data_IF_925846440627
#
_entry.id   IF_925846440627
#
_cell.length_a   1.000
_cell.length_b   1.000
_cell.length_c   1.000
_cell.angle_alpha   90.00
_cell.angle_beta   90.00
_cell.angle_gamma   90.00
#
_symmetry.space_group_name_H-M   'P 1'
#
loop_
_entity.id
_entity.type
_entity.pdbx_description
1 polymer ?
#
# COMPACT_ATOMS: atom_id res chain seq x y z
N UNK A 1 1.93 0.62 17.33
CA UNK A 1 1.87 1.83 18.35
C UNK A 1 3.17 1.98 18.83
N UNK A 2 3.51 0.48 19.80
CA UNK A 2 4.82 0.01 20.06
C UNK A 2 6.05 0.42 19.42
N UNK A 3 5.97 -0.01 18.26
CA UNK A 3 7.30 0.20 17.83
C UNK A 3 7.24 1.55 17.11
N UNK A 4 6.99 2.50 17.18
CA UNK A 4 6.94 4.33 16.70
C UNK A 4 7.41 4.22 18.26
N UNK A 5 7.07 4.48 19.04
CA UNK A 5 7.01 4.77 20.43
C UNK A 5 9.05 4.31 21.21
N UNK A 6 8.64 2.53 20.57
CA UNK A 6 10.60 2.35 21.09
C UNK A 6 11.33 3.24 19.81
N UNK A 7 11.14 3.77 19.13
CA UNK A 7 11.72 4.34 18.35
C UNK A 7 12.31 6.18 18.58
N UNK A 8 11.38 6.82 18.78
CA UNK A 8 11.52 8.03 19.03
C UNK A 8 12.43 8.07 20.25
N UNK A 9 12.62 7.09 21.17
CA UNK A 9 13.48 7.09 22.68
C UNK A 9 14.72 7.23 22.01
N UNK A 10 15.66 5.91 20.86
CA UNK A 10 16.86 6.05 20.01
C UNK A 10 17.52 7.16 19.49
N UNK A 11 16.31 7.93 18.86
CA UNK A 11 16.63 9.48 18.44
C UNK A 11 17.10 10.23 19.41
N UNK A 12 18.20 9.97 20.44
CA UNK A 12 18.21 11.62 21.07
C UNK A 12 18.78 12.73 20.00
N UNK A 13 18.14 12.97 19.32
CA UNK A 13 17.97 14.55 18.61
C UNK A 13 17.81 15.82 19.26
N UNK A 14 18.87 16.42 19.77
CA UNK A 14 19.43 17.45 20.45
C UNK A 14 18.82 18.71 19.17
N UNK A 15 18.06 19.71 19.94
CA UNK A 15 17.46 20.84 19.18
C UNK A 15 18.41 21.60 18.53
N UNK A 16 20.13 20.78 18.80
CA UNK A 16 21.03 21.94 18.17
C UNK A 16 21.47 21.31 17.27
N UNK A 17 20.95 20.15 17.01
CA UNK A 17 21.44 19.51 15.39
C UNK A 17 20.24 20.30 14.00
N UNK A 18 19.68 21.13 14.40
CA UNK A 18 18.48 21.59 13.89
C UNK A 18 18.74 23.24 13.54
N UNK A 19 19.66 23.87 13.88
CA UNK A 19 20.42 24.98 13.85
C UNK A 19 21.33 26.12 12.50
N UNK A 20 20.67 25.16 11.55
CA UNK A 20 21.50 25.87 10.49
C UNK A 20 20.78 27.37 10.26
N UNK A 21 21.24 28.10 10.59
CA UNK A 21 21.16 29.85 10.75
C UNK A 21 21.64 30.20 9.41
N UNK A 22 21.21 30.49 8.75
CA UNK A 22 21.39 31.33 7.59
C UNK A 22 22.07 30.63 6.32
N UNK A 23 21.45 30.06 5.06
CA UNK A 23 21.65 30.54 4.08
C UNK A 23 22.78 30.94 3.49
N UNK A 24 23.79 31.33 3.48
CA UNK A 24 25.31 31.60 2.45
C UNK A 24 26.27 32.00 3.00
N UNK A 25 27.20 31.03 3.20
CA UNK A 25 29.01 31.19 2.85
C UNK A 25 29.72 29.95 3.20
N UNK A 26 30.33 29.13 2.24
CA UNK A 26 30.84 27.75 2.03
C UNK A 26 32.24 28.19 2.06
N UNK A 27 33.32 27.40 2.47
CA UNK A 27 33.52 26.22 3.70
C UNK A 27 34.89 26.12 5.05
N UNK A 28 35.15 25.16 5.55
CA UNK A 28 36.16 24.92 5.18
C UNK A 28 36.12 22.96 5.34
N UNK A 29 36.97 22.25 4.66
CA UNK A 29 36.66 20.54 3.63
C UNK A 29 36.80 20.26 4.69
N UNK A 30 35.76 18.76 4.66
CA UNK A 30 36.25 17.68 5.30
C UNK A 30 37.05 16.57 4.43
N UNK A 31 37.74 16.11 4.06
CA UNK A 31 38.80 15.05 3.68
C UNK A 31 37.65 13.78 3.41
N UNK A 32 37.02 13.55 1.85
CA UNK A 32 36.36 12.55 1.79
C UNK A 32 35.24 12.42 0.98
N UNK A 33 34.65 13.55 0.72
CA UNK A 33 33.65 13.97 0.12
C UNK A 33 33.52 13.61 -1.58
N UNK A 34 33.15 13.06 -2.42
CA UNK A 34 32.82 12.86 -3.26
C UNK A 34 31.48 14.34 -3.55
N UNK A 35 31.79 14.71 -4.71
CA UNK A 35 31.39 16.20 -5.09
C UNK A 35 30.82 16.11 -6.03
N UNK A 36 29.35 16.59 -5.37
CA UNK A 36 27.97 17.14 -5.63
C UNK A 36 28.24 18.76 -6.23
N UNK A 37 27.73 19.12 -7.55
CA UNK A 37 27.80 20.19 -7.95
C UNK A 37 27.18 21.24 -7.37
N UNK A 38 26.96 22.49 -7.39
CA UNK A 38 26.70 23.88 -7.14
C UNK A 38 25.67 24.27 -7.29
N UNK A 39 24.52 23.51 -6.87
CA UNK A 39 23.10 23.71 -6.94
C UNK A 39 22.31 22.96 -6.25
N UNK A 40 22.35 23.40 -4.86
CA UNK A 40 21.35 22.78 -3.33
C UNK A 40 19.55 22.66 -4.12
N UNK A 41 19.60 22.01 -4.53
CA UNK A 41 18.34 20.97 -5.13
C UNK A 41 18.09 20.38 -4.05
N UNK A 42 16.90 20.81 -3.26
CA UNK A 42 16.49 19.86 -2.03
C UNK A 42 15.38 18.77 -2.68
N UNK A 43 16.00 17.45 -2.79
CA UNK A 43 15.20 16.31 -3.25
C UNK A 43 13.66 16.80 -2.86
N UNK A 44 13.02 16.43 -3.69
CA UNK A 44 11.70 16.32 -3.34
C UNK A 44 11.27 14.85 -4.33
N UNK A 45 10.18 14.38 -3.37
CA UNK A 45 9.43 12.79 -3.25
C UNK A 45 7.82 13.52 -3.60
N UNK A 46 7.38 12.49 -4.51
CA UNK A 46 5.79 12.58 -4.52
C UNK A 46 5.37 11.05 -3.68
N UNK A 47 4.68 10.85 -3.21
CA UNK A 47 4.20 10.05 -3.02
C UNK A 47 2.45 10.07 -3.26
N UNK A 48 1.65 9.21 -3.85
CA UNK A 48 0.45 9.16 -4.93
C UNK A 48 -0.47 7.46 -4.18
N UNK A 49 -1.25 7.78 -3.11
CA UNK A 49 -1.27 6.80 -2.30
C UNK A 49 -3.28 6.42 -3.12
N UNK A 50 -3.80 5.54 -3.49
CA UNK A 50 -4.99 5.13 -4.03
C UNK A 50 -5.32 4.08 -3.39
N UNK A 51 -4.04 3.41 -2.31
CA UNK A 51 -4.43 2.08 -1.91
C UNK A 51 -5.62 2.22 -0.25
N UNK A 52 -6.28 0.99 -0.07
CA UNK A 52 -6.93 0.96 1.44
C UNK A 52 -6.32 1.05 2.38
N UNK A 53 -4.98 0.39 2.07
CA UNK A 53 -4.11 -0.21 3.02
C UNK A 53 -3.39 1.36 3.31
N UNK A 54 -4.15 2.65 3.33
CA UNK A 54 -3.15 3.54 3.74
C UNK A 54 -1.77 3.74 4.50
N UNK A 55 -1.91 3.22 5.79
CA UNK A 55 -0.96 3.08 6.96
C UNK A 55 0.19 2.16 6.01
N UNK A 56 0.13 0.99 5.81
CA UNK A 56 1.44 0.69 5.07
C UNK A 56 2.04 1.65 4.11
N UNK A 57 1.77 1.99 3.54
CA UNK A 57 2.77 3.06 2.82
C UNK A 57 3.07 4.00 3.34
N UNK A 58 3.25 4.68 4.92
CA UNK A 58 3.65 5.97 5.30
C UNK A 58 5.46 5.36 5.88
N UNK A 59 5.75 3.50 5.66
CA UNK A 59 6.76 3.10 5.21
C UNK A 59 7.71 4.11 4.37
N UNK A 60 7.14 4.78 3.16
CA UNK A 60 7.93 4.97 1.93
C UNK A 60 8.64 6.50 2.26
N UNK A 61 7.32 6.99 2.84
CA UNK A 61 7.93 8.26 3.76
C UNK A 61 8.56 8.82 4.52
N UNK A 62 8.70 8.05 5.55
CA UNK A 62 9.94 7.32 6.31
C UNK A 62 11.06 7.18 5.45
N UNK A 63 11.50 6.19 4.57
CA UNK A 63 12.85 5.82 4.23
C UNK A 63 13.04 7.60 3.08
N UNK A 64 12.37 8.12 2.93
CA UNK A 64 12.22 9.81 1.79
C UNK A 64 12.63 10.29 2.83
N UNK A 65 12.20 10.80 3.67
CA UNK A 65 12.74 11.73 4.96
C UNK A 65 13.94 10.99 5.58
N UNK A 66 14.43 9.87 5.92
CA UNK A 66 15.16 9.61 6.70
C UNK A 66 16.55 9.79 5.84
N UNK A 67 16.27 9.58 4.58
CA UNK A 67 17.17 9.97 3.38
C UNK A 67 17.49 11.69 3.06
N UNK A 68 16.88 12.38 4.07
CA UNK A 68 17.03 13.76 3.53
C UNK A 68 16.25 14.48 2.41
N UNK A 69 15.22 14.26 2.09
CA UNK A 69 14.47 14.86 0.99
C UNK A 69 13.00 15.15 1.67
N UNK A 70 12.64 16.18 1.18
CA UNK A 70 10.99 16.67 1.51
C UNK A 70 10.25 15.95 1.03
N UNK A 71 9.02 15.56 1.04
CA UNK A 71 7.66 15.08 0.91
C UNK A 71 6.59 15.65 0.48
N UNK A 72 6.35 15.30 -0.84
CA UNK A 72 4.86 15.65 -0.82
C UNK A 72 3.87 14.46 -0.87
N UNK A 73 2.67 14.50 -0.23
CA UNK A 73 1.98 12.82 -0.15
C UNK A 73 0.45 13.26 -0.38
N UNK A 74 -0.14 12.57 -1.16
CA UNK A 74 -1.19 12.49 -1.68
C UNK A 74 -2.11 11.08 -1.08
N UNK A 75 -2.81 11.81 -0.35
CA UNK A 75 -3.78 9.99 0.61
C UNK A 75 -4.65 9.84 -0.43
N UNK A 76 -4.99 8.90 0.06
CA UNK A 76 -6.47 7.69 -0.59
C UNK A 76 -7.76 8.16 -0.20
N UNK A 77 -8.47 9.09 -1.18
CA UNK A 77 -9.63 9.13 -1.22
C UNK A 77 -11.23 7.81 -0.53
N UNK A 78 -10.18 6.66 -0.48
CA UNK A 78 -11.46 5.78 -0.22
C UNK A 78 -11.13 5.81 1.57
N UNK A 79 -10.32 6.43 2.29
CA UNK A 79 -10.21 5.75 3.21
C UNK A 79 -10.35 7.15 4.45
N UNK A 80 -11.24 7.98 4.55
CA UNK A 80 -11.18 9.13 4.66
C UNK A 80 -10.98 9.48 6.50
N UNK A 81 -11.37 8.34 7.29
CA UNK A 81 -10.90 8.71 8.74
C UNK A 81 -9.54 8.29 8.72
N UNK A 82 -8.71 7.71 8.57
CA UNK A 82 -7.79 7.25 8.33
C UNK A 82 -7.07 8.14 8.11
N UNK A 83 -7.09 9.11 6.95
CA UNK A 83 -5.88 9.91 6.09
C UNK A 83 -6.50 11.57 6.99
N UNK A 84 -7.75 11.76 7.67
CA UNK A 84 -7.73 12.48 8.56
C UNK A 84 -6.90 12.48 10.11
N UNK A 85 -6.79 11.28 10.46
CA UNK A 85 -5.89 10.90 11.50
C UNK A 85 -4.41 11.08 10.88
N UNK A 86 -3.65 11.18 10.09
CA UNK A 86 -2.56 10.51 9.47
C UNK A 86 -2.21 12.13 9.60
N UNK A 87 -3.17 12.94 8.78
CA UNK A 87 -2.67 14.58 8.61
C UNK A 87 -3.08 15.26 10.03
N UNK A 88 -3.37 14.77 11.15
CA UNK A 88 -3.25 15.30 12.36
C UNK A 88 -1.83 14.60 13.30
N UNK A 89 -2.01 13.66 13.05
CA UNK A 89 -0.64 13.12 13.53
C UNK A 89 0.72 14.01 12.94
N UNK A 90 0.91 14.06 11.59
CA UNK A 90 2.09 14.46 11.18
C UNK A 90 1.65 15.83 11.34
N UNK A 91 0.63 16.44 11.09
CA UNK A 91 1.02 17.86 11.15
C UNK A 91 1.24 18.24 12.53
N UNK A 92 1.30 18.09 13.38
CA UNK A 92 1.38 17.72 15.10
C UNK A 92 3.19 17.83 15.06
N UNK A 93 3.67 16.74 14.30
CA UNK A 93 4.99 16.28 14.61
C UNK A 93 6.46 16.97 13.50
N UNK A 94 5.35 17.04 12.06
CA UNK A 94 6.39 18.10 11.22
C UNK A 94 6.02 18.87 10.97
N UNK A 95 6.91 19.93 10.79
CA UNK A 95 6.64 21.26 9.63
C UNK A 95 6.30 21.01 8.11
N UNK A 96 5.39 21.71 7.37
CA UNK A 96 4.81 21.59 6.25
C UNK A 96 6.04 21.64 5.23
N UNK A 97 6.87 22.55 5.50
CA UNK A 97 8.30 22.54 4.45
C UNK A 97 9.16 20.97 4.40
N UNK A 98 8.65 20.20 5.40
CA UNK A 98 9.57 18.92 5.14
C UNK A 98 8.69 18.24 4.63
N UNK A 99 7.41 18.10 5.32
CA UNK A 99 5.88 17.11 4.54
C UNK A 99 5.18 18.19 4.58
N UNK A 100 4.72 18.35 3.12
CA UNK A 100 3.48 18.55 3.12
C UNK A 100 2.38 17.19 2.37
N UNK A 101 0.90 17.55 3.00
CA UNK A 101 -0.17 16.79 2.59
C UNK A 101 -1.22 17.42 1.82
N UNK A 102 -1.41 16.77 0.54
CA UNK A 102 -1.97 17.85 -0.08
C UNK A 102 -3.89 17.29 0.00
N UNK A 103 -4.40 18.29 0.18
CA UNK A 103 -5.75 18.57 0.35
C UNK A 103 -6.38 17.93 -1.09
N UNK A 104 -7.11 16.66 -0.12
CA UNK A 104 -7.62 15.88 -2.26
C UNK A 104 -9.12 16.33 -2.20
N UNK A 105 -9.72 17.64 -1.44
CA UNK A 105 -10.61 18.03 -2.18
C UNK A 105 -10.65 19.26 -2.92
N UNK A 106 -9.31 20.17 -2.79
CA UNK A 106 -8.50 21.35 -3.81
C UNK A 106 -7.98 21.00 -4.28
N UNK A 107 -6.86 19.43 -4.81
CA UNK A 107 -5.85 19.55 -5.87
C UNK A 107 -6.14 18.13 -6.46
N UNK A 108 -6.32 18.16 -7.64
CA UNK A 108 -6.01 17.01 -8.52
C UNK A 108 -5.24 16.38 -8.45
N UNK A 109 -4.79 14.91 -8.78
CA UNK A 109 -3.74 14.32 -9.20
C UNK A 109 -2.90 14.60 -10.01
N UNK A 110 -3.53 15.66 -11.15
CA UNK A 110 -3.03 16.27 -12.69
C UNK A 110 -2.45 17.56 -11.88
N UNK A 111 -2.73 18.17 -11.39
CA UNK A 111 -2.12 19.60 -10.93
C UNK A 111 -0.79 19.09 -10.33
N UNK A 112 -0.88 18.06 -8.99
CA UNK A 112 0.23 17.61 -8.40
C UNK A 112 1.19 17.19 -9.55
N UNK A 113 0.86 16.13 -10.84
CA UNK A 113 2.12 15.78 -11.14
C UNK A 113 2.34 16.87 -12.54
N UNK A 114 1.86 17.96 -12.36
CA UNK A 114 2.22 18.37 -13.22
C UNK A 114 3.50 20.06 -12.40
N UNK A 115 3.59 19.57 -11.34
CA UNK A 115 5.06 19.91 -10.22
C UNK A 115 6.00 18.92 -10.91
N UNK A 116 7.11 20.01 -10.97
CA UNK A 116 8.37 18.94 -11.30
C UNK A 116 8.95 17.99 -9.53
N UNK A 117 9.71 16.40 -9.74
CA UNK A 117 9.71 15.88 -8.25
C UNK A 117 10.87 15.50 -9.23
N UNK A 118 11.60 14.69 -8.16
CA UNK A 118 13.30 14.19 -8.09
C UNK A 118 12.72 12.56 -8.41
N UNK A 119 11.64 12.52 -7.36
CA UNK A 119 10.99 10.53 -7.35
C UNK A 119 9.75 10.96 -7.41
N UNK A 120 8.92 9.64 -7.93
CA UNK A 120 7.65 9.71 -7.64
C UNK A 120 7.49 8.21 -7.57
N UNK A 121 7.26 8.16 -5.95
CA UNK A 121 5.85 6.42 -5.30
C UNK A 121 4.52 6.60 -5.85
N UNK A 122 3.99 5.45 -6.37
CA UNK A 122 2.76 5.43 -6.68
C UNK A 122 2.39 3.93 -6.12
N UNK A 123 1.49 3.87 -5.70
CA UNK A 123 0.85 2.88 -5.08
C UNK A 123 -1.00 2.83 -5.59
N UNK A 124 -1.19 1.62 -6.61
CA UNK A 124 -2.55 1.56 -6.83
C UNK A 124 -2.64 0.18 -8.17
N UNK A 125 -3.46 0.53 -8.81
CA UNK A 125 -3.50 0.12 -10.26
C UNK A 125 -2.46 0.30 -11.67
N UNK A 126 -2.31 -0.64 -12.36
CA UNK A 126 -2.17 -0.47 -13.63
C UNK A 126 -2.30 1.07 -14.35
N UNK A 127 -3.59 1.27 -14.60
CA UNK A 127 -4.49 2.08 -15.42
C UNK A 127 -4.09 3.34 -14.86
N UNK A 128 -3.91 3.56 -13.51
CA UNK A 128 -3.54 5.00 -13.43
C UNK A 128 -2.03 4.99 -12.97
N UNK A 129 -1.09 3.98 -13.22
CA UNK A 129 0.60 4.25 -13.06
C UNK A 129 1.05 4.37 -14.14
N UNK A 130 -0.01 3.87 -15.57
CA UNK A 130 0.79 4.24 -17.05
C UNK A 130 0.73 5.80 -17.00
N UNK A 131 -0.64 6.65 -16.35
CA UNK A 131 -0.48 7.81 -16.48
C UNK A 131 0.39 8.76 -15.51
N UNK A 132 0.43 8.38 -14.48
CA UNK A 132 1.79 8.53 -13.89
C UNK A 132 3.24 8.80 -14.53
N UNK A 133 3.55 7.41 -14.89
CA UNK A 133 4.29 7.13 -15.82
C UNK A 133 4.75 8.16 -16.75
N UNK A 134 3.76 7.64 -17.74
CA UNK A 134 3.25 8.84 -18.92
C UNK A 134 3.92 10.55 -18.13
N UNK A 135 3.57 10.76 -17.41
CA UNK A 135 3.66 12.42 -16.85
C UNK A 135 5.02 12.23 -16.67
N UNK A 136 5.43 11.43 -15.53
CA UNK A 136 7.02 11.68 -15.15
C UNK A 136 8.08 11.68 -16.13
N UNK A 137 7.47 11.11 -17.18
CA UNK A 137 8.27 11.32 -18.58
C UNK A 137 9.01 12.35 -19.23
N UNK A 138 8.29 13.28 -18.76
CA UNK A 138 8.31 14.58 -19.63
C UNK A 138 9.13 15.30 -18.88
N UNK A 139 9.55 15.30 -17.62
CA UNK A 139 10.82 15.78 -16.76
C UNK A 139 11.85 14.47 -15.93
N UNK A 140 11.94 13.50 -17.14
CA UNK A 140 12.78 12.39 -16.63
C UNK A 140 12.78 11.70 -15.18
N UNK A 141 11.58 12.23 -14.52
CA UNK A 141 11.28 11.84 -13.06
C UNK A 141 12.03 10.32 -13.47
N UNK A 142 12.52 9.67 -12.34
CA UNK A 142 12.31 8.03 -11.91
C UNK A 142 11.19 8.00 -11.24
N UNK A 143 10.73 6.70 -11.27
CA UNK A 143 9.34 6.10 -10.84
C UNK A 143 9.48 4.86 -9.77
N UNK A 144 8.79 4.80 -8.74
CA UNK A 144 8.70 3.51 -8.03
C UNK A 144 6.81 3.22 -8.56
N UNK A 145 7.17 2.62 -8.88
CA UNK A 145 5.40 1.47 -8.87
C UNK A 145 4.86 0.35 -8.25
N UNK A 146 4.45 0.65 -7.17
CA UNK A 146 3.58 -0.69 -6.31
C UNK A 146 2.25 -1.34 -6.63
N UNK A 147 2.14 -2.17 -7.54
CA UNK A 147 1.21 -2.28 -7.94
C UNK A 147 0.52 -3.71 -7.65
N UNK A 148 -1.05 -4.28 -8.46
CA UNK A 148 -1.24 -5.54 -7.81
C UNK A 148 -0.85 -6.27 -9.31
N UNK A 149 -1.61 -7.63 -8.79
CA UNK A 149 -1.30 -8.56 -9.74
C UNK A 149 -2.54 -9.83 -9.64
N UNK A 150 -2.55 -10.55 -10.18
CA UNK A 150 -2.61 -12.11 -9.77
C UNK A 150 -1.64 -13.23 -9.37
N UNK A 151 -1.48 -13.18 -7.72
CA UNK A 151 -0.78 -13.71 -7.70
C UNK A 151 -0.79 -15.34 -7.47
N UNK A 152 -0.20 -15.94 -8.23
CA UNK A 152 -0.59 -17.75 -8.18
C UNK A 152 -0.03 -18.22 -6.58
N UNK A 153 -0.78 -19.18 -5.90
CA UNK A 153 -0.34 -20.37 -5.06
C UNK A 153 -0.17 -21.53 -5.79
N UNK A 154 1.04 -22.13 -5.45
CA UNK A 154 1.22 -23.46 -6.27
C UNK A 154 1.16 -24.52 -5.10
N UNK A 155 0.38 -25.63 -5.39
CA UNK A 155 0.46 -26.53 -4.02
C UNK A 155 1.04 -27.73 -4.63
N UNK A 156 2.30 -28.27 -4.23
CA UNK A 156 2.64 -29.41 -4.81
C UNK A 156 2.14 -30.86 -4.08
N UNK A 157 2.63 -31.93 -4.31
CA UNK A 157 1.74 -33.14 -3.31
C UNK A 157 2.45 -33.51 -2.00
N UNK A 158 3.60 -33.23 -1.91
CA UNK A 158 4.19 -33.02 -0.95
C UNK A 158 4.09 -32.04 0.19
N UNK A 159 3.48 -32.34 0.93
CA UNK A 159 2.73 -31.05 1.72
C UNK A 159 2.17 -31.03 3.42
N UNK A 160 2.25 -30.85 4.50
CA UNK A 160 1.24 -30.87 5.21
C UNK A 160 -0.08 -29.93 4.81
N UNK A 161 -1.06 -31.01 4.60
CA UNK A 161 -2.25 -30.63 3.98
C UNK A 161 -3.31 -29.37 4.59
N UNK A 162 -3.27 -29.69 5.77
CA UNK A 162 -4.05 -28.94 7.24
C UNK A 162 -3.31 -27.77 7.34
N UNK A 163 -2.25 -27.72 8.03
CA UNK A 163 -1.28 -26.42 7.79
C UNK A 163 -1.35 -25.58 6.82
N UNK A 164 -1.25 -26.13 5.25
CA UNK A 164 -1.10 -25.00 3.83
C UNK A 164 -2.68 -24.47 3.42
N UNK A 165 -3.59 -25.49 3.76
CA UNK A 165 -5.01 -25.09 3.86
C UNK A 165 -5.09 -23.58 4.96
N UNK A 166 -4.80 -24.07 6.42
CA UNK A 166 -5.19 -22.85 7.21
C UNK A 166 -3.89 -21.62 6.68
N UNK A 167 -3.06 -21.52 6.26
CA UNK A 167 -2.18 -20.75 5.44
C UNK A 167 -2.69 -20.09 4.17
N UNK A 168 -3.10 -20.75 3.36
CA UNK A 168 -3.58 -20.24 2.26
C UNK A 168 -5.31 -19.17 2.66
N UNK A 169 -6.43 -20.12 3.36
CA UNK A 169 -6.87 -19.55 4.15
C UNK A 169 -7.08 -17.77 5.03
N UNK A 170 -5.74 -17.99 5.44
CA UNK A 170 -5.04 -16.37 6.12
C UNK A 170 -5.14 -15.79 5.24
N UNK A 171 -4.27 -16.00 4.40
CA UNK A 171 -3.95 -15.01 2.96
C UNK A 171 -4.68 -14.74 2.48
N UNK A 172 -5.83 -15.42 1.97
CA UNK A 172 -6.76 -15.02 1.11
C UNK A 172 -8.00 -14.08 1.84
N UNK A 173 -7.91 -14.28 3.52
CA UNK A 173 -8.94 -13.81 3.72
C UNK A 173 -8.78 -12.14 4.15
N UNK A 174 -7.51 -12.09 4.78
CA UNK A 174 -6.99 -10.46 5.16
C UNK A 174 -7.30 -10.12 4.64
N UNK A 175 -7.82 -8.78 5.33
CA UNK A 175 -8.56 -7.77 4.29
C UNK A 175 -9.71 -7.86 2.93
N UNK A 176 -10.74 -9.16 3.49
CA UNK A 176 -11.13 -9.92 2.49
C UNK A 176 -10.36 -9.96 1.36
N UNK A 177 -9.43 -10.12 1.08
CA UNK A 177 -8.73 -10.46 0.05
C UNK A 177 -8.50 -9.32 -0.94
N UNK A 178 -8.62 -7.98 -0.37
CA UNK A 178 -8.42 -6.83 -0.84
C UNK A 178 -6.44 -6.36 -0.45
N UNK A 179 -5.82 -7.54 -1.13
CA UNK A 179 -4.09 -7.01 -1.18
C UNK A 179 -3.61 -7.38 -2.06
N UNK A 180 -2.38 -6.35 -2.66
CA UNK A 180 -1.92 -6.51 -3.62
C UNK A 180 -1.18 -7.96 -3.80
N UNK A 181 -0.78 -8.44 -2.85
CA UNK A 181 -0.49 -10.15 -2.40
C UNK A 181 -0.90 -10.94 -2.14
N UNK A 182 -2.41 -11.42 -1.86
CA UNK A 182 -3.39 -12.16 -1.92
C UNK A 182 -3.65 -13.02 -3.22
N UNK A 183 -3.32 -14.51 -2.73
CA UNK A 183 -3.46 -15.48 -3.25
C UNK A 183 -4.60 -15.29 -3.84
N UNK A 184 -4.42 -14.96 -5.58
CA UNK A 184 -5.75 -15.16 -6.04
C UNK A 184 -6.40 -16.19 -6.81
N UNK A 185 -5.40 -17.21 -7.52
CA UNK A 185 -5.33 -18.65 -7.70
C UNK A 185 -4.71 -19.48 -7.24
N UNK A 186 -5.14 -20.92 -7.13
CA UNK A 186 -4.59 -22.07 -6.86
C UNK A 186 -3.96 -22.84 -8.25
N UNK A 187 -3.29 -24.04 -7.92
CA UNK A 187 -2.66 -24.43 -8.85
C UNK A 187 -2.42 -25.75 -8.00
N UNK A 188 -2.90 -26.50 -7.86
CA UNK A 188 -2.71 -28.02 -7.00
C UNK A 188 -2.55 -28.64 -7.76
N UNK A 189 -1.47 -29.79 -7.33
CA UNK A 189 -0.98 -30.80 -7.90
C UNK A 189 -2.57 -32.01 -7.91
N UNK A 190 -2.03 -32.71 -9.09
CA UNK A 190 -3.60 -33.35 -9.68
C UNK A 190 -3.78 -33.94 -8.17
N UNK A 191 -3.01 -35.48 -7.78
CA UNK A 191 -2.78 -36.32 -7.18
C UNK A 191 -3.36 -35.75 -5.50
N UNK A 192 -3.40 -34.94 -5.17
CA UNK A 192 -3.67 -34.24 -3.69
C UNK A 192 -5.06 -33.46 -4.29
N UNK A 193 -5.28 -33.02 -5.51
CA UNK A 193 -6.63 -32.12 -5.45
C UNK A 193 -7.80 -32.19 -4.78
N UNK A 194 -8.51 -33.68 -4.50
CA UNK A 194 -9.57 -33.60 -4.34
C UNK A 194 -9.23 -33.63 -2.26
N UNK A 195 -8.50 -34.22 -1.88
CA UNK A 195 -8.21 -33.75 -0.67
C UNK A 195 -7.83 -32.39 -0.03
N UNK A 196 -7.13 -31.66 -1.01
CA UNK A 196 -6.83 -30.53 -0.72
C UNK A 196 -8.32 -29.80 -0.47
N UNK A 197 -9.28 -29.70 -1.77
CA UNK A 197 -10.27 -29.47 -1.57
C UNK A 197 -11.13 -29.85 -0.78
N UNK A 198 -11.19 -30.49 -0.26
CA UNK A 198 -11.87 -31.62 1.03
C UNK A 198 -11.48 -30.89 2.51
N UNK A 199 -10.90 -30.73 2.38
CA UNK A 199 -10.04 -30.01 3.73
C UNK A 199 -9.92 -27.93 3.58
N UNK A 200 -10.08 -27.77 2.25
CA UNK A 200 -10.49 -26.22 2.40
C UNK A 200 -11.56 -26.23 2.96
N UNK A 201 -12.88 -26.96 2.16
CA UNK A 201 -14.45 -26.70 3.04
C UNK A 201 -14.48 -26.96 4.15
N UNK A 202 -13.70 -27.94 4.96
CA UNK A 202 -13.99 -28.00 5.81
C UNK A 202 -13.06 -27.05 7.30
N UNK A 203 -12.28 -26.43 6.48
CA UNK A 203 -11.93 -25.13 7.39
C UNK A 203 -12.57 -24.23 7.25
N UNK A 204 -13.06 -24.10 5.95
CA UNK A 204 -14.06 -22.92 6.02
C UNK A 204 -15.37 -22.82 6.76
N UNK A 205 -16.13 -23.84 6.79
CA UNK A 205 -17.03 -23.98 7.48
C UNK A 205 -16.56 -24.20 9.29
N UNK A 206 -15.47 -25.02 9.63
CA UNK A 206 -15.28 -24.73 10.89
C UNK A 206 -15.17 -23.61 11.88
N UNK A 207 -14.08 -22.33 10.45
CA UNK A 207 -14.24 -21.20 10.66
C UNK A 207 -15.71 -20.39 11.03
N UNK A 208 -16.36 -20.80 10.71
CA UNK A 208 -17.97 -20.02 10.34
C UNK A 208 -18.52 -18.61 10.46
N UNK A 209 -17.62 -18.00 9.69
CA UNK A 209 -17.59 -16.87 10.14
C UNK A 209 -18.71 -16.62 9.26
N UNK A 210 -18.85 -14.84 9.97
CA UNK A 210 -20.12 -13.85 9.46
C UNK A 210 -19.75 -12.88 9.07
N UNK A 211 -20.52 -12.16 8.32
CA UNK A 211 -20.19 -11.08 7.87
C UNK A 211 -19.21 -9.86 9.12
N UNK A 212 -19.67 -9.80 10.19
CA UNK A 212 -18.98 -8.94 11.59
C UNK A 212 -17.83 -9.31 11.99
N UNK A 213 -17.04 -10.46 11.08
CA UNK A 213 -15.84 -11.35 11.84
C UNK A 213 -14.74 -10.86 10.54
N UNK A 214 -15.23 -10.27 9.23
CA UNK A 214 -14.29 -10.01 8.34
C UNK A 214 -14.97 -8.92 7.92
N UNK A 215 -13.66 -7.74 7.41
CA UNK A 215 -13.91 -6.82 6.77
C UNK A 215 -14.60 -6.56 4.97
N UNK A 216 -15.12 -5.26 5.25
CA UNK A 216 -15.83 -5.33 4.17
C UNK A 216 -15.08 -4.77 3.14
N UNK A 217 -15.82 -5.34 1.25
CA UNK A 217 -15.19 -4.64 0.56
C UNK A 217 -15.69 -3.30 0.54
N UNK A 218 -14.58 -2.26 -0.50
CA UNK A 218 -14.67 -0.80 0.38
C UNK A 218 -15.24 0.13 -0.30
N UNK A 219 -16.33 -0.52 -1.12
CA UNK A 219 -17.28 0.24 -1.78
C UNK A 219 -18.09 -0.64 -2.47
N UNK A 220 -19.28 0.10 -2.86
CA UNK A 220 -20.22 -0.53 -4.33
C UNK A 220 -19.80 -0.94 -5.11
N UNK A 221 -19.23 0.10 -5.80
CA UNK A 221 -18.76 -0.34 -7.06
C UNK A 221 -18.03 -1.83 -7.23
N UNK A 222 -16.73 -1.87 -6.28
CA UNK A 222 -16.01 -2.68 -6.39
C UNK A 222 -16.91 -4.11 -5.68
N UNK A 223 -17.95 -3.92 -5.11
CA UNK A 223 -18.55 -5.22 -4.81
C UNK A 223 -19.38 -5.57 -6.02
N UNK A 224 -20.29 -4.34 -7.00
CA UNK A 224 -20.97 -4.51 -8.07
C UNK A 224 -19.72 -5.28 -9.19
N UNK A 225 -17.95 -5.06 -9.14
CA UNK A 225 -17.59 -5.99 -10.20
C UNK A 225 -17.70 -7.22 -9.74
N UNK A 226 -17.54 -7.54 -7.98
CA UNK A 226 -17.11 -9.01 -7.69
C UNK A 226 -18.37 -9.93 -8.01
N UNK A 227 -19.65 -9.22 -7.54
CA UNK A 227 -20.40 -9.46 -8.19
C UNK A 227 -20.76 -10.15 -9.54
N UNK A 228 -20.71 -9.49 -10.52
CA UNK A 228 -20.29 -9.55 -11.94
C UNK A 228 -18.85 -10.69 -12.12
N UNK A 229 -18.47 -10.69 -11.48
CA UNK A 229 -17.10 -12.07 -12.06
C UNK A 229 -17.78 -13.13 -11.40
N UNK A 230 -18.56 -13.68 -10.76
CA UNK A 230 -19.33 -14.77 -10.05
C UNK A 230 -20.30 -14.53 -10.75
N UNK A 231 -21.07 -14.26 -11.11
CA UNK A 231 -22.26 -14.12 -11.81
C UNK A 231 -21.86 -14.94 -13.80
N UNK A 232 -20.65 -14.32 -14.09
CA UNK A 232 -19.88 -15.09 -15.29
C UNK A 232 -19.17 -16.64 -14.72
N UNK A 233 -19.39 -17.03 -13.66
CA UNK A 233 -18.87 -18.68 -13.42
C UNK A 233 -20.02 -19.36 -13.80
N UNK A 234 -20.00 -20.52 -14.24
CA UNK A 234 -20.86 -21.49 -14.13
C UNK A 234 -21.51 -22.12 -12.93
N UNK A 235 -22.60 -21.72 -12.44
CA UNK A 235 -22.89 -22.61 -11.21
C UNK A 235 -21.66 -24.15 -10.73
N UNK A 236 -22.26 -24.99 -11.43
CA UNK A 236 -21.46 -26.45 -11.17
C UNK A 236 -20.03 -26.20 -10.92
N UNK A 237 -19.25 -25.02 -11.39
CA UNK A 237 -17.90 -24.76 -11.12
C UNK A 237 -17.57 -24.06 -9.79
N UNK A 238 -18.88 -23.45 -9.04
CA UNK A 238 -18.97 -23.17 -7.92
C UNK A 238 -18.89 -24.41 -6.43
N UNK A 239 -17.61 -24.38 -6.06
CA UNK A 239 -17.11 -25.71 -5.05
C UNK A 239 -17.65 -25.15 -3.78
N UNK A 240 -17.62 -23.69 -3.27
CA UNK A 240 -18.19 -23.33 -2.02
C UNK A 240 -18.89 -21.81 -1.87
N UNK A 241 -19.91 -20.94 -1.53
CA UNK A 241 -20.21 -20.40 -1.50
C UNK A 241 -21.26 -19.57 -0.51
N UNK A 242 -20.56 -18.63 0.30
CA UNK A 242 -21.46 -18.22 1.39
C UNK A 242 -21.67 -16.42 1.00
N UNK A 243 -23.02 -16.47 0.54
CA UNK A 243 -23.19 -15.25 -0.20
C UNK A 243 -24.13 -14.34 1.27
N UNK A 244 -24.07 -13.03 1.53
CA UNK A 244 -25.24 -12.05 2.12
C UNK A 244 -24.91 -11.00 1.75
N UNK A 245 -26.41 -10.72 0.74
CA UNK A 245 -26.42 -9.37 0.24
C UNK A 245 -26.31 -7.65 1.03
N UNK A 246 -27.00 -8.06 2.34
CA UNK A 246 -27.16 -6.88 3.30
C UNK A 246 -25.66 -6.61 3.83
N UNK A 247 -24.61 -7.68 4.12
CA UNK A 247 -23.74 -6.92 4.67
C UNK A 247 -22.67 -7.61 3.68
N UNK A 248 -21.45 -6.70 3.18
CA UNK A 248 -20.67 -6.69 2.40
C UNK A 248 -19.51 -7.96 2.45
N UNK A 249 -19.86 -9.35 2.07
CA UNK A 249 -19.39 -10.34 2.10
C UNK A 249 -19.24 -11.18 0.98
N UNK A 250 -18.02 -11.72 0.95
CA UNK A 250 -18.41 -12.97 0.04
C UNK A 250 -17.05 -13.72 0.16
N UNK A 251 -17.39 -15.19 0.08
CA UNK A 251 -16.79 -16.26 0.48
C UNK A 251 -16.80 -16.97 -0.37
#
# INVERSE_FOLDING_TARGET
MLLILAWLSFLKITPDTLAAKHVRNIPPKLPGSCIWSKTTIIPSCCSLMRSQNSLNDIVKELASISAGNTAVIKLSDFVPNTCDLLLKIFSKYFDEKYIYFIDNNKHSIEKMMALKYDHIFFTGNSNVAKKVMEKASADLTPVTLELGGKSPCVIDKDINLEKTVKSFLFGKMLNAGQTCITPDYLVVHKDIYNSFINELIKQLEELNLNANDMTHIINEQHMKRLERLISKTPKEKIIYQKFNQKTIFIL
#
